data_IF_642065037909
#
_entry.id   IF_642065037909
#
_cell.length_a   1.000
_cell.length_b   1.000
_cell.length_c   1.000
_cell.angle_alpha   90.00
_cell.angle_beta   90.00
_cell.angle_gamma   90.00
#
_symmetry.space_group_name_H-M   'P 1'
#
loop_
_entity.id
_entity.type
_entity.pdbx_description
1 polymer ?
#
# COMPACT_ATOMS: atom_id res chain seq x y z
N UNK A 1 -3.49 8.84 -9.16
CA UNK A 1 -3.14 8.66 -7.64
C UNK A 1 -1.51 9.06 -7.72
N UNK A 2 -1.60 9.59 -6.18
CA UNK A 2 -0.25 9.57 -5.66
C UNK A 2 0.00 9.41 -4.54
N UNK A 3 1.04 8.71 -3.96
CA UNK A 3 1.33 7.96 -2.89
C UNK A 3 2.05 8.15 -1.83
N UNK A 4 2.24 8.56 -0.89
CA UNK A 4 3.35 8.84 0.46
C UNK A 4 4.51 7.34 0.34
N UNK A 5 4.99 7.21 1.41
CA UNK A 5 5.83 6.16 1.39
C UNK A 5 7.47 6.57 0.79
N UNK A 6 8.41 7.83 0.52
CA UNK A 6 9.19 7.68 0.69
C UNK A 6 9.73 8.69 2.04
N UNK A 7 9.08 8.92 2.69
CA UNK A 7 9.55 9.81 4.25
C UNK A 7 10.24 8.71 4.98
N UNK A 8 9.08 8.03 5.51
CA UNK A 8 9.37 6.58 7.04
C UNK A 8 9.50 7.31 8.32
N UNK A 9 9.56 8.68 8.14
CA UNK A 9 9.02 9.49 9.22
C UNK A 9 7.82 10.35 9.09
N UNK A 10 7.18 10.46 10.18
CA UNK A 10 5.95 11.12 10.51
C UNK A 10 5.87 12.52 9.82
N UNK A 11 6.62 13.76 9.80
CA UNK A 11 6.97 14.59 9.47
C UNK A 11 7.02 14.56 7.61
N UNK A 12 7.43 13.74 7.14
CA UNK A 12 7.67 13.76 5.81
C UNK A 12 6.93 12.99 5.25
N UNK A 13 6.28 12.25 5.65
CA UNK A 13 4.95 11.19 5.44
C UNK A 13 3.63 12.40 4.62
N UNK A 14 3.63 13.25 6.02
CA UNK A 14 2.19 14.22 5.80
C UNK A 14 2.59 15.18 4.85
N UNK A 15 3.85 15.45 4.85
CA UNK A 15 4.48 16.74 3.90
C UNK A 15 4.46 15.94 2.89
N UNK A 16 4.76 14.91 1.75
CA UNK A 16 4.49 14.10 0.94
C UNK A 16 2.64 14.21 -0.01
N UNK A 17 2.00 13.84 1.28
CA UNK A 17 0.19 13.68 0.88
C UNK A 17 -0.12 15.29 1.23
N UNK A 18 0.19 16.37 1.89
CA UNK A 18 0.08 17.70 1.77
C UNK A 18 0.49 18.58 0.43
N UNK A 19 1.68 18.30 0.02
CA UNK A 19 2.12 18.37 -1.02
C UNK A 19 0.75 18.06 -2.58
N UNK A 20 0.59 16.51 -2.50
CA UNK A 20 -0.10 15.62 -3.52
C UNK A 20 -1.54 16.94 -3.58
N UNK A 21 -1.90 17.05 -1.92
CA UNK A 21 -3.57 17.57 -1.99
C UNK A 21 -3.36 18.98 -2.58
N UNK A 22 -1.77 19.91 -2.41
CA UNK A 22 -1.92 21.42 -3.40
C UNK A 22 -1.79 21.46 -4.43
N UNK A 23 -0.94 19.94 -5.26
CA UNK A 23 -0.94 20.15 -6.63
C UNK A 23 -2.28 19.52 -7.53
N UNK A 24 -3.57 18.76 -6.56
CA UNK A 24 -4.81 18.83 -7.22
C UNK A 24 -5.36 20.59 -7.11
N UNK A 25 -5.05 21.54 -6.66
CA UNK A 25 -5.48 22.42 -6.48
C UNK A 25 -5.30 23.32 -7.46
N UNK A 26 -3.68 23.78 -8.13
CA UNK A 26 -3.27 23.99 -8.86
C UNK A 26 -2.99 23.30 -10.31
N UNK A 27 -4.02 22.74 -10.24
CA UNK A 27 -3.61 21.99 -11.95
C UNK A 27 -5.21 21.26 -12.27
N UNK A 28 -5.69 21.52 -13.85
CA UNK A 28 -6.81 21.06 -13.68
C UNK A 28 -6.54 19.21 -13.79
N UNK A 29 -6.72 18.73 -12.41
CA UNK A 29 -6.21 17.09 -12.85
C UNK A 29 -7.24 16.88 -11.30
N UNK A 30 -7.70 15.50 -11.00
CA UNK A 30 -8.33 15.09 -10.03
C UNK A 30 -7.25 14.27 -9.04
N UNK A 31 -6.85 14.54 -8.02
CA UNK A 31 -5.71 13.60 -7.17
C UNK A 31 -6.21 13.41 -6.19
N UNK A 32 -6.01 11.53 -6.32
CA UNK A 32 -6.31 10.40 -5.07
C UNK A 32 -4.92 10.31 -4.46
N UNK A 33 -5.06 10.39 -2.94
CA UNK A 33 -3.92 10.44 -2.11
C UNK A 33 -4.31 9.07 -1.63
N UNK A 34 -2.98 8.09 -1.51
CA UNK A 34 -2.77 7.28 -0.32
C UNK A 34 -2.07 6.86 0.36
N UNK A 35 -2.10 6.93 1.67
CA UNK A 35 -0.91 6.71 2.52
C UNK A 35 -0.62 5.35 2.24
N UNK A 36 1.08 5.13 1.90
CA UNK A 36 2.00 4.42 1.61
C UNK A 36 3.11 4.30 2.98
N UNK A 37 2.48 4.48 4.38
CA UNK A 37 4.24 4.78 5.55
C UNK A 37 4.63 3.18 5.78
N UNK A 38 3.74 2.05 5.45
CA UNK A 38 4.22 0.71 5.07
C UNK A 38 4.84 0.59 3.61
N UNK A 39 5.80 1.18 3.42
CA UNK A 39 6.76 0.89 2.26
C UNK A 39 7.59 0.04 2.34
N UNK A 40 8.42 0.57 3.28
CA UNK A 40 10.00 -0.64 3.79
C UNK A 40 9.73 0.67 5.25
N UNK A 41 10.97 -0.45 6.00
CA UNK A 41 11.36 0.01 7.04
C UNK A 41 12.89 1.04 7.02
N UNK A 42 12.99 2.05 7.73
CA UNK A 42 14.49 2.44 7.88
C UNK A 42 15.53 1.15 8.01
N UNK A 43 16.54 1.31 7.48
CA UNK A 43 17.75 0.18 7.63
C UNK A 43 17.78 -0.56 9.30
N UNK A 44 17.95 0.99 9.98
CA UNK A 44 18.49 0.31 11.38
C UNK A 44 17.23 0.20 12.42
N UNK A 45 16.04 0.07 12.06
CA UNK A 45 14.92 -0.09 12.83
C UNK A 45 14.17 -1.42 12.82
N UNK A 46 13.80 -2.03 13.24
CA UNK A 46 13.20 -3.00 13.57
C UNK A 46 11.80 -3.12 12.67
N UNK A 47 11.20 -4.11 11.87
CA UNK A 47 9.83 -3.77 11.16
C UNK A 47 8.58 -3.46 11.98
N UNK A 48 8.61 -4.32 13.20
CA UNK A 48 7.22 -3.90 14.23
C UNK A 48 7.66 -2.82 14.63
N UNK A 49 8.66 -2.26 15.17
CA UNK A 49 8.86 -1.55 15.64
C UNK A 49 8.48 -0.02 14.98
N UNK A 50 8.30 -0.37 13.75
CA UNK A 50 8.69 1.01 12.64
C UNK A 50 7.07 0.96 12.91
N UNK A 51 6.40 0.02 12.92
CA UNK A 51 5.03 -0.11 12.36
C UNK A 51 4.07 0.59 13.40
N UNK A 52 4.49 0.10 14.55
CA UNK A 52 3.73 1.01 15.68
C UNK A 52 4.41 1.97 16.37
N UNK A 53 5.55 2.36 16.16
CA UNK A 53 5.98 3.58 16.71
C UNK A 53 5.87 4.83 15.35
N UNK A 54 5.94 4.35 14.24
CA UNK A 54 5.94 5.68 13.21
C UNK A 54 4.90 5.31 12.02
N UNK A 55 4.88 4.20 11.51
CA UNK A 55 4.09 3.86 10.45
C UNK A 55 1.91 4.27 10.88
N UNK A 56 1.72 3.64 12.17
CA UNK A 56 0.78 3.80 12.26
C UNK A 56 0.25 5.15 12.87
N UNK A 57 1.46 5.80 14.24
CA UNK A 57 0.86 7.05 14.41
C UNK A 57 1.14 8.05 13.57
N UNK A 58 1.67 8.13 12.11
CA UNK A 58 1.48 8.62 10.90
C UNK A 58 0.36 8.86 10.31
N UNK A 59 -0.58 7.61 9.98
CA UNK A 59 -1.69 7.51 9.61
C UNK A 59 -2.84 7.74 10.08
N UNK A 60 -2.26 7.72 11.54
CA UNK A 60 -3.50 8.10 12.98
C UNK A 60 -3.66 10.38 12.09
N UNK A 61 -2.70 10.61 12.31
CA UNK A 61 -2.19 12.09 12.04
C UNK A 61 -2.78 12.58 10.30
N UNK A 62 -2.29 11.88 9.54
CA UNK A 62 -2.80 12.05 7.88
C UNK A 62 -4.12 11.89 7.96
N UNK A 63 -4.83 11.09 8.70
CA UNK A 63 -6.15 11.16 8.83
C UNK A 63 -6.68 12.15 9.22
N UNK A 64 -6.67 12.56 10.51
CA UNK A 64 -6.85 13.76 11.43
C UNK A 64 -6.97 15.05 10.49
N UNK A 65 -5.39 14.96 9.47
CA UNK A 65 -5.40 16.25 8.75
C UNK A 65 -6.81 16.33 7.15
N UNK A 66 -7.17 15.13 7.16
CA UNK A 66 -7.85 14.97 6.06
C UNK A 66 -7.47 14.63 4.72
N UNK A 67 -5.85 14.00 5.02
CA UNK A 67 -4.56 14.31 4.09
C UNK A 67 -5.39 12.60 2.97
N UNK A 68 -6.07 12.09 3.29
CA UNK A 68 -5.95 10.31 3.33
C UNK A 68 -7.60 10.25 1.85
N UNK A 69 -7.14 9.76 1.11
CA UNK A 69 -8.27 8.52 0.18
C UNK A 69 -8.58 7.39 0.53
N UNK A 70 -7.22 6.88 0.35
CA UNK A 70 -6.73 5.10 0.81
C UNK A 70 -5.79 4.98 1.67
N UNK A 71 -5.48 4.04 2.36
CA UNK A 71 -4.28 3.20 2.83
C UNK A 71 -3.38 1.99 2.27
N UNK A 72 -2.38 2.23 1.54
CA UNK A 72 -1.38 1.47 1.18
C UNK A 72 -0.41 0.56 1.97
N UNK A 73 0.35 -0.55 1.43
CA UNK A 73 1.62 -1.14 1.82
C UNK A 73 1.89 -1.98 0.84
N UNK A 74 3.86 -2.49 1.40
CA UNK A 74 4.37 -3.40 0.43
C UNK A 74 4.62 -4.62 1.30
N UNK A 75 3.95 -5.40 0.79
CA UNK A 75 3.87 -7.16 1.24
C UNK A 75 4.70 -8.28 0.20
N UNK A 76 5.82 -8.20 0.78
CA UNK A 76 6.84 -8.75 0.21
C UNK A 76 8.08 -8.93 0.98
N UNK A 77 9.16 -9.89 1.47
CA UNK A 77 10.36 -10.37 1.86
C UNK A 77 11.20 -9.34 2.01
N UNK A 78 10.87 -8.22 1.28
CA UNK A 78 12.27 -7.15 1.46
C UNK A 78 11.77 -6.25 2.11
N UNK A 79 10.29 -5.80 2.19
CA UNK A 79 9.47 -4.81 3.32
C UNK A 79 8.73 -5.49 4.30
N UNK A 80 7.53 -5.54 4.20
CA UNK A 80 6.86 -6.32 5.39
C UNK A 80 5.69 -7.66 4.96
N UNK A 81 5.92 -8.24 5.85
CA UNK A 81 5.39 -9.69 6.56
C UNK A 81 3.91 -9.24 6.12
N UNK A 82 2.80 -10.62 6.04
CA UNK A 82 1.32 -10.28 5.81
C UNK A 82 0.84 -10.09 7.15
N UNK A 83 1.40 -10.10 7.93
CA UNK A 83 1.20 -9.89 9.82
C UNK A 83 1.28 -8.44 9.96
N UNK A 84 2.41 -8.29 9.59
CA UNK A 84 2.72 -6.68 9.84
C UNK A 84 1.45 -5.85 8.85
N UNK A 85 1.02 -5.89 7.99
CA UNK A 85 0.63 -5.34 6.80
C UNK A 85 -0.68 -5.38 7.38
N UNK A 86 -1.31 -6.55 8.44
CA UNK A 86 -2.52 -6.82 9.06
C UNK A 86 -3.27 -5.83 9.68
N UNK A 87 -1.96 -5.44 10.45
CA UNK A 87 -2.18 -4.34 11.60
C UNK A 87 -2.27 -2.73 11.17
N UNK A 88 -1.25 -2.74 9.81
CA UNK A 88 -1.70 -1.41 8.88
C UNK A 88 -3.14 -1.30 8.63
N UNK A 89 -4.07 -2.35 7.97
CA UNK A 89 -5.09 -2.79 7.39
C UNK A 89 -6.37 -2.83 8.77
N UNK A 90 -6.35 -3.26 9.67
CA UNK A 90 -6.75 -2.80 11.10
C UNK A 90 -6.95 -1.50 11.27
N UNK A 91 -5.90 -0.58 11.33
CA UNK A 91 -5.87 0.86 11.92
C UNK A 91 -7.13 1.85 10.17
N UNK A 92 -6.53 0.97 8.80
CA UNK A 92 -7.28 1.42 8.45
C UNK A 92 -8.44 1.30 8.28
N UNK A 93 -9.16 0.22 8.73
CA UNK A 93 -10.64 -0.07 8.63
C UNK A 93 -11.03 0.36 9.79
N UNK A 94 -10.35 0.83 11.13
CA UNK A 94 -11.01 1.51 12.33
C UNK A 94 -11.01 2.86 12.24
N UNK A 95 -10.58 3.69 10.92
CA UNK A 95 -10.70 4.92 10.54
C UNK A 95 -11.25 5.18 9.57
N UNK A 96 -12.47 3.99 8.59
CA UNK A 96 -13.04 3.67 8.05
C UNK A 96 -12.50 4.38 6.41
N UNK A 97 -10.84 3.96 6.32
CA UNK A 97 -10.48 4.52 5.38
C UNK A 97 -10.54 2.82 4.29
N UNK A 98 -10.48 3.18 3.06
CA UNK A 98 -10.27 2.05 2.01
C UNK A 98 -8.96 1.49 2.00
N UNK A 99 -8.87 0.35 2.13
CA UNK A 99 -7.55 -0.40 1.60
C UNK A 99 -7.11 -1.07 0.47
N UNK A 100 -5.77 -0.32 -0.35
CA UNK A 100 -5.02 -1.24 -1.51
C UNK A 100 -3.87 -1.75 -0.90
N UNK A 101 -3.40 -2.71 -1.57
CA UNK A 101 -1.94 -3.21 -1.43
C UNK A 101 -0.89 -3.57 -2.59
N UNK A 102 0.43 -2.99 -2.53
CA UNK A 102 1.25 -4.25 -3.24
C UNK A 102 1.78 -5.27 -2.56
N UNK A 103 1.35 -6.51 -3.65
CA UNK A 103 1.78 -7.84 -3.27
C UNK A 103 1.91 -8.56 -4.49
N UNK A 104 2.61 -9.71 -4.14
CA UNK A 104 3.01 -10.69 -5.10
C UNK A 104 3.75 -10.25 -6.54
N UNK A 105 4.65 -9.17 -5.84
CA UNK A 105 5.58 -8.58 -7.37
C UNK A 105 6.91 -9.28 -7.53
N UNK A 106 7.46 -9.91 -5.98
CA UNK A 106 8.69 -10.26 -6.45
C UNK A 106 8.75 -12.38 -5.69
N UNK A 107 7.82 -12.11 -4.79
CA UNK A 107 7.21 -13.45 -4.20
C UNK A 107 6.09 -13.88 -3.55
N UNK A 108 4.94 -14.73 -3.64
CA UNK A 108 4.09 -15.16 -2.85
C UNK A 108 4.00 -15.28 -1.91
N UNK A 109 3.52 -14.23 -0.75
CA UNK A 109 3.31 -14.08 0.87
C UNK A 109 2.03 -14.37 0.87
N UNK A 110 1.07 -14.64 0.18
CA UNK A 110 -0.39 -14.14 0.46
C UNK A 110 -0.59 -13.11 0.74
N UNK A 111 -0.28 -11.89 0.50
CA UNK A 111 -0.49 -10.30 0.28
C UNK A 111 -2.15 -10.47 -0.35
N UNK A 112 -2.34 -10.98 -1.74
CA UNK A 112 -3.13 -11.19 -2.39
C UNK A 112 -4.85 -11.87 -1.87
N UNK A 113 -4.26 -12.32 -0.71
CA UNK A 113 -5.29 -13.30 0.09
C UNK A 113 -5.62 -12.64 1.02
N UNK A 114 -4.99 -11.94 1.41
CA UNK A 114 -4.83 -10.65 2.85
C UNK A 114 -5.65 -9.26 2.44
N UNK A 115 -5.20 -8.87 1.38
CA UNK A 115 -6.15 -7.87 0.61
C UNK A 115 -7.35 -7.76 0.56
N UNK A 116 -7.96 -9.18 -0.29
CA UNK A 116 -9.01 -9.74 -0.73
C UNK A 116 -9.71 -9.98 0.69
N UNK A 117 -9.45 -10.68 2.14
CA UNK A 117 -9.99 -11.14 3.06
C UNK A 117 -10.34 -9.32 3.61
N UNK A 118 -9.55 -8.11 3.58
CA UNK A 118 -10.23 -6.93 4.08
C UNK A 118 -10.92 -5.90 3.49
N UNK A 119 -11.02 -6.84 2.26
CA UNK A 119 -11.76 -5.91 0.69
C UNK A 119 -11.49 -4.89 0.19
N UNK A 120 -10.48 -5.17 0.17
CA UNK A 120 -9.44 -4.04 -0.17
C UNK A 120 -10.10 -3.31 -2.10
N UNK A 121 -9.40 -2.20 -2.59
CA UNK A 121 -10.10 -1.98 -3.55
C UNK A 121 -9.03 -2.38 -4.65
N UNK A 122 -8.14 -2.46 -4.31
CA UNK A 122 -6.90 -3.49 -5.30
C UNK A 122 -6.01 -3.83 -5.00
N UNK A 123 -5.18 -5.04 -5.70
CA UNK A 123 -3.53 -5.38 -5.42
C UNK A 123 -2.81 -5.27 -6.65
N UNK A 124 -2.18 -4.44 -6.22
CA UNK A 124 -1.24 -3.88 -7.85
C UNK A 124 -0.08 -4.97 -7.23
N UNK A 125 0.45 -4.87 -8.68
CA UNK A 125 1.59 -5.91 -9.12
C UNK A 125 1.39 -7.46 -9.78
N UNK A 126 1.21 -8.35 -8.75
CA UNK A 126 0.39 -9.42 -9.04
C UNK A 126 1.34 -10.50 -9.59
N UNK A 127 2.67 -10.62 -9.94
CA UNK A 127 3.14 -11.02 -10.79
C UNK A 127 3.28 -12.40 -10.21
N UNK A 128 3.43 -13.03 -9.13
CA UNK A 128 3.35 -14.04 -8.66
C UNK A 128 2.58 -14.65 -8.00
N UNK A 129 1.38 -13.75 -7.92
CA UNK A 129 -0.20 -14.49 -7.63
C UNK A 129 -0.55 -15.99 -8.16
N UNK A 130 -1.19 -16.49 -7.76
CA UNK A 130 -1.37 -17.69 -8.24
C UNK A 130 -3.23 -17.97 -8.89
N UNK A 131 -3.43 -18.73 -9.40
CA UNK A 131 -5.44 -18.76 -10.11
C UNK A 131 -5.91 -19.03 -8.71
N UNK A 132 -5.43 -19.53 -7.45
CA UNK A 132 -6.29 -19.36 -6.50
C UNK A 132 -6.57 -17.69 -5.74
N UNK A 133 -5.13 -17.03 -6.07
CA UNK A 133 -5.69 -15.88 -5.06
C UNK A 133 -6.20 -15.27 -6.36
N UNK A 134 -5.98 -15.35 -7.38
CA UNK A 134 -7.43 -14.74 -8.67
C UNK A 134 -8.52 -15.14 -8.12
N UNK A 135 -8.96 -16.01 -7.94
CA UNK A 135 -10.36 -16.41 -7.71
C UNK A 135 -10.54 -15.93 -6.24
N UNK A 136 -9.86 -15.91 -5.43
CA UNK A 136 -10.16 -14.44 -4.22
C UNK A 136 -10.16 -13.48 -4.31
N UNK A 137 -9.68 -13.09 -5.25
CA UNK A 137 -9.54 -11.50 -5.47
C UNK A 137 -11.02 -10.95 -6.25
N UNK A 138 -11.53 -11.88 -6.95
CA UNK A 138 -12.55 -11.63 -7.63
C UNK A 138 -13.58 -12.07 -7.29
N UNK A 139 -13.49 -13.38 -6.25
CA UNK A 139 -15.07 -13.29 -4.97
C UNK A 139 -15.04 -11.56 -4.17
N UNK A 140 -14.16 -11.06 -3.76
CA UNK A 140 -13.91 -9.81 -2.55
C UNK A 140 -14.05 -8.71 -3.73
N UNK A 141 -14.17 -8.78 -5.16
CA UNK A 141 -14.46 -7.70 -5.50
C UNK A 141 -13.25 -6.80 -6.11
N UNK A 142 -11.63 -7.28 -5.72
CA UNK A 142 -10.56 -6.56 -5.22
C UNK A 142 -10.25 -6.42 -6.98
N UNK A 143 -9.41 -5.47 -7.79
CA UNK A 143 -9.11 -5.29 -8.70
C UNK A 143 -8.19 -5.54 -8.61
N UNK A 144 -7.43 -6.37 -9.77
CA UNK A 144 -6.13 -6.56 -9.96
C UNK A 144 -5.35 -5.37 -10.99
N UNK A 145 -4.43 -4.99 -10.39
CA UNK A 145 -4.00 -3.76 -11.37
C UNK A 145 -2.32 -3.81 -11.84
N UNK A 146 -2.19 -4.54 -12.41
CA UNK A 146 -0.77 -4.63 -13.56
C UNK A 146 0.05 -3.17 -13.79
N UNK A 147 1.41 -3.48 -13.47
CA UNK A 147 2.12 -2.33 -13.33
C UNK A 147 2.97 -3.27 -14.75
N UNK A 148 2.94 -2.94 -15.67
CA UNK A 148 3.80 -3.28 -16.98
C UNK A 148 5.15 -2.43 -16.83
N UNK A 149 5.22 -1.00 -16.62
CA UNK A 149 6.37 0.17 -16.49
C UNK A 149 7.23 -1.10 -15.87
N UNK A 150 7.27 -1.27 -14.04
CA UNK A 150 7.85 -1.71 -12.94
C UNK A 150 7.91 -3.17 -14.08
N UNK A 151 7.37 -4.31 -14.15
CA UNK A 151 7.87 -5.07 -14.75
C UNK A 151 8.77 -5.07 -15.95
N UNK A 152 8.80 -4.31 -16.81
CA UNK A 152 10.34 -4.02 -17.70
C UNK A 152 11.09 -3.65 -17.41
N UNK A 153 10.80 -2.09 -16.53
CA UNK A 153 12.17 -1.84 -16.08
C UNK A 153 12.81 -2.56 -15.21
N UNK A 154 12.23 -3.42 -14.10
CA UNK A 154 13.39 -4.45 -13.54
C UNK A 154 13.60 -5.77 -14.48
N UNK A 155 13.45 -5.55 -15.66
CA UNK A 155 13.42 -6.97 -16.80
C UNK A 155 12.96 -8.50 -15.66
N UNK A 156 11.96 -8.29 -14.99
CA UNK A 156 11.16 -9.29 -14.70
C UNK A 156 10.61 -10.15 -16.08
N UNK A 157 10.97 -11.87 -15.47
CA UNK A 157 10.29 -12.44 -16.53
C UNK A 157 9.20 -12.99 -15.88
N UNK A 158 8.89 -13.18 -15.16
CA UNK A 158 7.51 -14.09 -14.48
C UNK A 158 6.08 -12.85 -14.46
N UNK A 159 5.32 -13.27 -16.01
CA UNK A 159 4.19 -12.67 -16.16
C UNK A 159 3.14 -13.03 -14.76
N UNK A 160 2.23 -12.19 -14.28
CA UNK A 160 0.93 -12.42 -13.61
C UNK A 160 0.24 -13.79 -14.76
N UNK A 161 -0.50 -14.72 -13.60
CA UNK A 161 -1.65 -15.60 -13.92
C UNK A 161 -2.86 -15.22 -14.86
#
# INVERSE_FOLDING_TARGET
EVKSGYGLDHETELKMLRVARALGRQRPVTIVTSFLGAHSAPKDVDADVYIDEICLPALEAAHTEGLLDAVDGFCEGIAFNPAQIARVFDKAKALGLPIKLHAEQLSNLGGAVLAAKYGALSVDHVEYATEADVKKLAKAGCVAVLLPGAFYTLHEDHPPP
#
